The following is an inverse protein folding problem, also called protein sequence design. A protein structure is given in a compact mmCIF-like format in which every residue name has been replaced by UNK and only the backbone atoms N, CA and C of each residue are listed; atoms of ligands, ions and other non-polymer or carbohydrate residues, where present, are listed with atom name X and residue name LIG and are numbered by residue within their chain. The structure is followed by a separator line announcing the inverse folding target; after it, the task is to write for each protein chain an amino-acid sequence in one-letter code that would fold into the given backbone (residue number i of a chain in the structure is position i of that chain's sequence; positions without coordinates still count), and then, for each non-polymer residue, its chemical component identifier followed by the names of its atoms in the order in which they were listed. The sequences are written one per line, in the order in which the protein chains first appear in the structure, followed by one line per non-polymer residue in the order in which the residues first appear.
data_IF_762016963502
#
_entry.id   IF_762016963502
#
_cell.length_a   1.000
_cell.length_b   1.000
_cell.length_c   1.000
_cell.angle_alpha   90.00
_cell.angle_beta   90.00
_cell.angle_gamma   90.00
#
_symmetry.space_group_name_H-M   'P 1'
#
loop_
_entity.id
_entity.type
_entity.pdbx_description
1 polymer ?
#
# COMPACT_ATOMS: atom_id res chain seq x y z
N UNK A 1 3.22 -29.38 12.12
CA UNK A 1 2.08 -28.80 12.02
C UNK A 1 2.02 -27.54 11.03
N UNK A 2 1.32 -27.43 10.10
CA UNK A 2 1.18 -26.68 9.12
C UNK A 2 1.63 -25.02 9.07
N UNK A 3 2.62 -24.41 9.33
CA UNK A 3 2.98 -23.21 9.33
C UNK A 3 1.81 -22.44 8.57
N UNK A 4 1.32 -22.72 7.52
CA UNK A 4 1.00 -21.97 7.27
C UNK A 4 -0.16 -22.64 6.21
N UNK A 5 -1.31 -22.05 6.16
CA UNK A 5 -3.01 -22.54 5.98
C UNK A 5 -3.48 -21.86 4.50
N UNK A 6 -3.80 -22.84 3.58
CA UNK A 6 -4.45 -21.84 3.12
C UNK A 6 -5.42 -21.55 2.63
N UNK A 7 -5.57 -19.93 2.09
CA UNK A 7 -7.53 -19.43 2.69
C UNK A 7 -8.30 -19.62 1.83
N UNK A 8 -9.53 -19.80 2.15
CA UNK A 8 -10.73 -20.76 1.93
C UNK A 8 -10.88 -19.95 0.59
N UNK A 9 -10.82 -19.44 -0.33
CA UNK A 9 -11.06 -18.42 -1.54
C UNK A 9 -11.22 -19.17 -2.66
N UNK A 10 -12.02 -19.11 -3.96
CA UNK A 10 -11.95 -19.59 -5.02
C UNK A 10 -12.03 -18.93 -6.03
N UNK A 11 -10.97 -19.22 -7.06
CA UNK A 11 -10.46 -18.20 -8.27
C UNK A 11 -11.65 -18.59 -9.37
N UNK A 12 -11.65 -16.89 -9.50
CA UNK A 12 -12.49 -16.98 -10.63
C UNK A 12 -14.65 -16.61 -10.39
N UNK A 13 -14.52 -17.21 -8.62
CA UNK A 13 -16.00 -16.86 -8.52
C UNK A 13 -16.79 -15.75 -9.30
N UNK A 14 -17.71 -15.86 -9.11
CA UNK A 14 -18.74 -15.01 -9.50
C UNK A 14 -18.98 -14.14 -8.77
N UNK A 15 -18.92 -12.81 -8.37
CA UNK A 15 -18.96 -12.16 -7.49
C UNK A 15 -20.35 -11.99 -6.98
N UNK A 16 -20.51 -11.47 -5.72
CA UNK A 16 -22.12 -11.57 -5.67
C UNK A 16 -22.71 -10.05 -6.05
N UNK A 17 -23.68 -9.96 -7.06
CA UNK A 17 -24.85 -8.50 -7.62
C UNK A 17 -25.14 -7.54 -6.57
N UNK A 18 -24.36 -7.03 -5.40
CA UNK A 18 -24.61 -5.98 -4.20
C UNK A 18 -23.16 -5.40 -4.37
N UNK A 19 -23.85 -3.76 -3.82
CA UNK A 19 -22.79 -2.59 -3.50
C UNK A 19 -21.88 -3.34 -1.98
N UNK A 20 -20.66 -3.29 -2.45
CA UNK A 20 -20.08 -3.62 -0.92
C UNK A 20 -18.83 -2.50 -1.22
N UNK A 21 -18.37 -1.99 0.49
CA UNK A 21 -17.76 -1.26 0.44
C UNK A 21 -15.93 -1.74 0.03
N UNK A 22 -15.07 -0.59 -0.01
CA UNK A 22 -13.77 -1.10 -0.91
C UNK A 22 -12.92 -0.86 -0.11
N UNK A 23 -11.88 -1.68 0.56
CA UNK A 23 -10.47 -1.75 0.62
C UNK A 23 -9.13 -2.28 0.14
N UNK A 24 -8.46 -1.09 -0.08
CA UNK A 24 -7.29 -1.64 -0.22
C UNK A 24 -6.26 -2.06 0.45
N UNK A 25 -5.56 -3.17 0.23
CA UNK A 25 -4.43 -3.29 1.07
C UNK A 25 -3.15 -3.52 0.03
N UNK A 26 -2.48 -2.53 0.72
CA UNK A 26 -0.85 -2.17 0.53
C UNK A 26 0.33 -2.93 1.68
N UNK A 27 1.10 -3.70 0.57
CA UNK A 27 2.13 -4.95 1.65
C UNK A 27 3.08 -3.47 1.70
N UNK A 28 3.84 -4.13 2.91
CA UNK A 28 5.62 -3.73 3.44
C UNK A 28 6.70 -3.92 1.87
N UNK A 29 7.37 -3.28 2.00
CA UNK A 29 8.74 -3.33 1.80
C UNK A 29 9.64 -5.04 1.48
N UNK A 30 9.04 -5.54 0.24
CA UNK A 30 9.34 -7.13 -0.34
C UNK A 30 8.16 -7.70 0.08
N UNK A 31 6.94 -7.44 0.33
CA UNK A 31 5.68 -8.08 0.65
C UNK A 31 5.38 -8.55 -0.43
N UNK A 32 3.65 -8.66 -0.77
CA UNK A 32 3.32 -8.79 -2.21
C UNK A 32 1.79 -8.94 -1.84
N UNK A 33 0.90 -8.76 -2.56
CA UNK A 33 -0.52 -8.86 -2.51
C UNK A 33 -0.96 -10.34 -1.80
N UNK A 34 -0.72 -11.76 -2.03
CA UNK A 34 -0.42 -13.07 -1.33
C UNK A 34 -0.27 -13.27 -0.09
N UNK A 35 0.71 -12.15 0.59
CA UNK A 35 0.99 -12.58 2.01
C UNK A 35 -0.08 -11.57 2.76
N UNK A 36 -1.18 -10.65 2.04
CA UNK A 36 -1.88 -10.31 3.18
C UNK A 36 -3.43 -11.25 3.09
N UNK A 37 -3.36 -12.40 2.13
CA UNK A 37 -4.64 -13.04 1.90
C UNK A 37 -5.29 -13.57 2.71
N UNK A 38 -4.88 -14.10 3.99
CA UNK A 38 -5.89 -13.99 5.54
C UNK A 38 -6.38 -12.88 5.59
N UNK A 39 -5.93 -11.51 5.50
CA UNK A 39 -6.32 -10.61 5.75
C UNK A 39 -7.78 -10.41 4.71
N UNK A 40 -7.36 -10.23 3.49
CA UNK A 40 -8.04 -9.97 2.51
C UNK A 40 -9.23 -11.37 2.28
N UNK A 41 -8.93 -12.28 2.68
CA UNK A 41 -10.37 -13.24 3.30
C UNK A 41 -11.06 -13.16 4.17
N UNK A 42 -10.90 -12.85 5.32
CA UNK A 42 -11.63 -12.05 6.25
C UNK A 42 -12.32 -11.27 6.17
N UNK A 43 -11.60 -9.78 5.59
CA UNK A 43 -12.46 -9.18 4.85
C UNK A 43 -13.85 -9.19 3.84
N UNK A 44 -13.35 -10.14 3.06
CA UNK A 44 -14.58 -10.30 1.94
C UNK A 44 -14.89 -11.26 2.48
N UNK A 45 -15.19 -12.37 3.37
CA UNK A 45 -16.19 -12.94 4.07
C UNK A 45 -17.03 -11.99 4.99
N UNK A 46 -16.36 -10.77 5.24
CA UNK A 46 -17.16 -9.77 6.14
C UNK A 46 -17.74 -8.76 5.23
N UNK A 47 -18.04 -8.93 3.95
CA UNK A 47 -18.51 -7.66 3.07
C UNK A 47 -17.98 -6.81 2.35
N UNK A 48 -16.98 -7.18 2.08
CA UNK A 48 -16.10 -6.09 1.48
C UNK A 48 -15.57 -6.42 0.28
N UNK A 49 -15.04 -5.76 -0.22
CA UNK A 49 -14.17 -6.00 -1.83
C UNK A 49 -13.12 -5.59 -1.10
N UNK A 50 -12.09 -6.16 -1.74
CA UNK A 50 -10.58 -6.17 -1.42
C UNK A 50 -9.76 -6.64 -2.89
N UNK A 51 -8.82 -5.11 -2.43
CA UNK A 51 -7.63 -5.05 -3.67
C UNK A 51 -6.86 -4.72 -3.29
N UNK A 52 -5.53 -5.04 -3.80
CA UNK A 52 -4.25 -5.34 -2.82
C UNK A 52 -3.42 -5.07 -4.10
N UNK A 53 -2.87 -4.15 -4.81
CA UNK A 53 -1.27 -4.00 -5.65
C UNK A 53 -0.29 -5.01 -5.28
N UNK A 54 -0.10 -5.09 -5.88
CA UNK A 54 1.98 -5.57 -6.25
C UNK A 54 2.17 -4.46 -6.62
N UNK A 55 2.93 -3.80 -5.69
CA UNK A 55 3.89 -2.46 -5.81
C UNK A 55 5.23 -2.32 -6.79
N UNK A 56 5.24 -1.85 -7.84
CA UNK A 56 6.42 -2.00 -8.78
C UNK A 56 7.57 -2.02 -8.01
N UNK A 57 8.78 -2.79 -8.23
CA UNK A 57 10.11 -2.73 -7.66
C UNK A 57 9.92 -2.50 -5.70
N UNK A 58 8.93 -2.88 -5.47
CA UNK A 58 8.56 -3.30 -3.94
C UNK A 58 7.77 -4.35 -3.83
N UNK A 59 7.63 -5.50 -4.41
CA UNK A 59 7.44 -6.57 -4.47
C UNK A 59 8.08 -7.74 -4.48
N UNK A 60 7.95 -8.75 -3.48
CA UNK A 60 8.66 -10.16 -3.46
C UNK A 60 9.24 -10.72 -4.58
N UNK A 61 11.04 -10.81 -4.81
CA UNK A 61 11.32 -11.09 -6.06
C UNK A 61 11.91 -9.55 -7.21
N UNK A 62 11.00 -8.52 -6.85
CA UNK A 62 11.73 -7.64 -7.31
C UNK A 62 11.28 -6.17 -6.66
N UNK A 63 12.57 -6.59 -5.48
CA UNK A 63 12.64 -4.98 -4.54
C UNK A 63 13.74 -4.29 -4.30
N UNK A 64 13.93 -3.22 -5.32
CA UNK A 64 14.76 -2.83 -5.07
C UNK A 64 14.77 -1.56 -4.33
N UNK A 65 15.63 -0.76 -3.37
CA UNK A 65 15.54 0.12 -2.21
C UNK A 65 15.30 1.29 -2.86
N UNK A 66 16.40 2.06 -4.20
CA UNK A 66 16.72 3.16 -4.49
C UNK A 66 15.09 3.31 -5.35
N UNK A 67 14.35 2.58 -6.07
CA UNK A 67 12.66 2.44 -6.40
C UNK A 67 11.91 2.47 -5.53
N UNK A 68 12.02 1.24 -4.01
CA UNK A 68 10.79 1.68 -3.41
C UNK A 68 10.97 2.60 -2.48
N UNK A 69 11.85 3.65 -2.48
CA UNK A 69 12.23 4.77 -1.77
C UNK A 69 11.47 5.48 -2.36
N UNK A 70 10.85 5.71 -3.56
CA UNK A 70 9.72 6.69 -4.50
C UNK A 70 8.76 6.38 -3.97
N UNK A 71 8.54 7.12 -2.75
CA UNK A 71 7.21 6.75 -1.96
C UNK A 71 5.58 7.35 -2.72
N UNK A 72 5.91 7.85 -3.55
CA UNK A 72 4.81 8.63 -4.44
C UNK A 72 4.06 7.68 -5.26
N UNK A 73 5.07 6.81 -5.95
CA UNK A 73 4.60 6.06 -6.82
C UNK A 73 3.49 4.85 -6.33
N UNK A 74 3.74 4.51 -5.17
CA UNK A 74 2.96 3.46 -4.35
C UNK A 74 1.34 4.47 -3.77
N UNK A 75 1.47 5.60 -3.82
CA UNK A 75 0.15 6.21 -3.51
C UNK A 75 -0.80 6.53 -4.94
N UNK A 76 0.82 7.07 -5.44
CA UNK A 76 -0.41 6.65 -6.98
C UNK A 76 -0.98 5.49 -7.91
N UNK A 77 -0.41 4.49 -7.45
CA UNK A 77 -0.75 3.28 -8.01
C UNK A 77 -1.93 2.81 -6.97
N UNK A 78 -2.20 3.66 -5.75
CA UNK A 78 -3.68 3.24 -4.62
C UNK A 78 -4.80 4.13 -5.86
N UNK A 79 -4.30 5.18 -6.49
CA UNK A 79 -5.55 5.98 -6.93
C UNK A 79 -5.90 5.29 -8.29
N UNK A 80 -5.09 4.64 -8.95
CA UNK A 80 -5.04 4.39 -10.21
C UNK A 80 -5.63 3.15 -10.23
N UNK A 81 -5.43 2.45 -8.89
CA UNK A 81 -6.27 0.93 -8.66
C UNK A 81 -8.03 1.20 -8.57
N UNK A 82 -7.97 2.35 -8.02
CA UNK A 82 -9.55 3.13 -7.38
C UNK A 82 -10.17 3.26 -8.27
N UNK A 83 -9.52 4.09 -9.46
CA UNK A 83 -9.97 4.36 -10.62
C UNK A 83 -10.09 3.18 -11.54
N UNK A 84 -9.31 2.36 -12.11
CA UNK A 84 -9.90 1.00 -12.23
C UNK A 84 -11.04 0.30 -11.80
N UNK A 85 -11.25 0.34 -10.98
CA UNK A 85 -12.28 -0.63 -10.14
C UNK A 85 -13.76 0.17 -10.09
N UNK A 86 -13.44 1.55 -9.79
CA UNK A 86 -14.24 2.59 -9.94
C UNK A 86 -15.05 2.87 -11.36
N UNK A 87 -14.37 2.92 -12.71
CA UNK A 87 -14.70 2.78 -13.59
C UNK A 87 -14.82 1.64 -15.06
N UNK A 88 -14.46 0.40 -14.27
CA UNK A 88 -14.67 -0.76 -15.26
C UNK A 88 -16.07 -1.07 -15.05
N UNK A 89 -15.83 -2.08 -16.44
CA UNK A 89 -17.29 -2.65 -16.70
C UNK A 89 -17.72 -4.14 -15.45
N UNK A 90 -16.57 -4.64 -15.20
CA UNK A 90 -17.35 -5.21 -13.83
C UNK A 90 -18.06 -4.91 -13.12
N UNK A 91 -16.29 -3.88 -12.23
CA UNK A 91 -16.33 -3.66 -10.28
C UNK A 91 -17.02 -2.51 -10.61
N UNK A 92 -17.46 -1.56 -11.29
CA UNK A 92 -18.16 -0.25 -11.15
C UNK A 92 -19.41 -0.19 -10.23
N UNK A 93 -20.53 -1.39 -10.78
CA UNK A 93 -21.52 -2.13 -10.62
C UNK A 93 -21.51 -2.31 -8.46
N UNK A 94 -20.77 -3.06 -8.62
CA UNK A 94 -20.42 -3.60 -7.28
C UNK A 94 -19.59 -2.73 -6.09
N UNK A 95 -18.20 -2.03 -6.57
CA UNK A 95 -17.87 -1.27 -5.55
C UNK A 95 -18.81 -0.21 -5.04
N UNK A 96 -19.02 0.29 -3.62
CA UNK A 96 -19.27 1.35 -2.82
C UNK A 96 -18.31 2.45 -3.30
N UNK A 97 -18.52 3.74 -3.89
CA UNK A 97 -17.88 4.67 -4.05
C UNK A 97 -17.64 5.33 -2.91
N UNK A 98 -18.48 5.79 -2.25
CA UNK A 98 -19.04 6.29 -0.58
C UNK A 98 -18.25 5.73 0.48
N UNK A 99 -17.40 4.33 0.46
CA UNK A 99 -17.02 3.63 1.29
C UNK A 99 -15.78 3.11 0.59
N UNK A 100 -14.67 3.60 0.43
CA UNK A 100 -13.13 3.19 0.24
C UNK A 100 -12.30 3.61 1.52
N UNK A 101 -11.62 2.43 2.16
CA UNK A 101 -10.19 2.53 2.77
C UNK A 101 -9.73 1.72 2.28
N UNK A 102 -8.54 2.31 3.12
CA UNK A 102 -7.31 1.25 3.26
C UNK A 102 -6.70 1.25 3.87
N UNK A 103 -5.69 -0.25 4.01
CA UNK A 103 -5.16 -0.89 4.86
C UNK A 103 -3.95 -0.82 4.45
N UNK A 104 -2.60 -0.65 5.51
CA UNK A 104 -1.14 -0.77 4.83
C UNK A 104 0.06 -1.46 5.79
N UNK A 105 0.29 -1.39 5.69
CA UNK A 105 1.54 -2.63 6.75
C UNK A 105 3.09 -2.04 6.12
N UNK A 106 3.69 -1.71 7.42
CA UNK A 106 5.51 -1.08 7.42
C UNK A 106 5.50 0.21 6.13
N UNK A 107 5.64 -0.43 5.00
CA UNK A 107 6.15 0.69 3.81
C UNK A 107 4.34 0.82 2.93
N UNK A 108 3.84 -0.04 3.00
CA UNK A 108 2.61 0.26 3.38
C UNK A 108 1.52 0.90 3.68
N UNK A 109 2.03 1.19 5.44
CA UNK A 109 1.68 2.18 6.43
C UNK A 109 1.47 3.46 5.61
N UNK A 110 2.77 3.95 5.49
CA UNK A 110 3.23 4.90 4.85
C UNK A 110 2.61 5.43 3.62
N UNK A 111 2.43 4.24 2.53
CA UNK A 111 1.40 4.26 1.43
C UNK A 111 -0.01 4.41 1.72
N UNK A 112 -0.62 4.26 2.58
CA UNK A 112 -2.13 4.51 3.10
C UNK A 112 -1.65 6.12 3.80
N UNK A 113 -1.05 6.37 4.35
CA UNK A 113 -0.64 8.04 5.51
C UNK A 113 -0.80 9.15 4.04
N UNK A 114 0.20 8.70 2.87
CA UNK A 114 -0.09 9.76 2.06
C UNK A 114 -1.03 9.72 1.07
N UNK A 115 -1.81 8.67 1.17
CA UNK A 115 -3.46 8.37 0.20
C UNK A 115 -4.12 8.69 1.25
N UNK A 116 -3.97 9.52 2.23
CA UNK A 116 -5.19 9.76 3.26
C UNK A 116 -4.76 11.63 3.36
N UNK A 117 -3.43 11.62 2.67
CA UNK A 117 -3.35 13.10 2.50
C UNK A 117 -2.24 13.31 3.33
N UNK A 118 -1.61 13.03 4.11
CA UNK A 118 -0.46 13.23 4.76
C UNK A 118 0.61 13.43 3.81
N UNK A 119 1.93 14.22 4.27
CA UNK A 119 2.80 14.82 3.36
C UNK A 119 4.47 14.44 4.27
N UNK A 120 5.22 13.45 3.27
CA UNK A 120 6.43 13.29 3.82
C UNK A 120 7.46 14.36 3.97
N UNK A 121 8.39 14.58 4.16
CA UNK A 121 9.25 15.72 4.57
C UNK A 121 10.64 14.75 4.94
N UNK A 122 11.35 15.16 3.35
CA UNK A 122 12.49 14.34 3.27
C UNK A 122 13.49 14.89 4.49
N UNK A 123 13.93 16.21 4.65
CA UNK A 123 14.73 16.81 5.75
C UNK A 123 14.56 15.69 7.02
N UNK A 124 13.06 15.80 7.67
CA UNK A 124 12.92 14.99 8.71
C UNK A 124 13.26 13.38 8.82
N UNK A 125 13.08 12.77 7.36
CA UNK A 125 13.55 11.41 7.24
C UNK A 125 15.12 11.45 7.22
N UNK A 126 15.66 12.19 6.39
CA UNK A 126 17.23 12.06 7.05
C UNK A 126 17.94 12.56 7.98
N UNK A 127 16.97 13.26 8.80
CA UNK A 127 17.36 13.67 10.31
C UNK A 127 17.36 12.54 10.94
N UNK A 128 15.66 11.94 10.91
CA UNK A 128 15.56 10.87 11.78
C UNK A 128 16.77 9.77 11.53
N UNK A 129 17.10 9.14 10.48
CA UNK A 129 18.14 8.19 10.46
C UNK A 129 19.83 8.81 10.32
N UNK A 130 19.91 10.19 10.50
CA UNK A 130 20.88 10.50 11.21
C UNK A 130 21.08 10.24 12.59
N UNK A 131 19.84 10.12 13.45
CA UNK A 131 20.11 10.35 14.63
C UNK A 131 19.92 8.46 15.26
N UNK A 132 18.87 7.96 14.61
CA UNK A 132 18.88 7.00 15.00
C UNK A 132 19.90 5.69 14.84
N UNK A 133 21.72 6.03 13.86
CA UNK A 133 22.74 6.17 14.34
C UNK A 133 22.35 4.51 13.79
N UNK A 134 22.27 3.89 12.73
CA UNK A 134 22.02 2.84 12.21
C UNK A 134 21.35 1.78 13.16
N UNK A 135 20.35 2.05 14.22
CA UNK A 135 19.45 1.52 15.11
C UNK A 135 17.65 0.82 14.45
N UNK A 136 17.60 1.88 13.29
CA UNK A 136 16.49 2.11 12.39
C UNK A 136 16.76 0.90 11.21
N UNK A 137 15.61 0.21 11.14
CA UNK A 137 15.50 -0.99 10.34
C UNK A 137 15.25 -0.29 9.21
N UNK A 138 14.33 0.76 8.59
CA UNK A 138 13.90 1.24 7.59
C UNK A 138 15.22 2.37 6.81
N UNK A 139 15.88 2.89 8.23
CA UNK A 139 17.14 3.68 7.33
C UNK A 139 18.44 3.09 6.69
N UNK A 140 18.41 1.63 7.76
CA UNK A 140 19.32 0.96 7.02
C UNK A 140 19.15 0.33 5.64
N UNK A 141 17.98 -0.06 5.57
CA UNK A 141 17.39 -1.17 4.44
C UNK A 141 17.62 0.15 3.31
N UNK A 142 17.48 1.32 3.61
CA UNK A 142 18.06 2.36 2.42
C UNK A 142 18.86 2.85 2.05
N UNK A 143 19.22 2.97 3.15
CA UNK A 143 20.95 3.32 3.30
C UNK A 143 21.83 2.31 2.64
N UNK A 144 21.78 0.97 2.64
CA UNK A 144 23.00 -0.48 2.30
C UNK A 144 22.16 -0.59 1.26
N UNK A 145 21.24 -0.22 0.88
CA UNK A 145 20.39 -0.48 -0.66
C UNK A 145 20.82 0.76 -1.38
N UNK A 146 21.48 1.72 -1.31
CA UNK A 146 22.30 2.74 -2.21
C UNK A 146 21.55 3.69 -2.60
N UNK A 147 20.36 4.44 -1.26
CA UNK A 147 19.70 5.47 -1.73
C UNK A 147 20.29 6.51 -1.33
N UNK A 148 20.52 7.10 -2.30
CA UNK A 148 21.22 8.41 -1.71
C UNK A 148 20.41 9.93 -1.98
N UNK A 149 19.96 10.23 -0.29
CA UNK A 149 19.56 10.96 -0.34
C UNK A 149 19.46 12.28 -0.85
N UNK A 150 20.32 13.03 -0.81
CA UNK A 150 21.00 13.88 -1.60
C UNK A 150 20.50 14.02 -3.19
N UNK A 151 20.14 12.73 -3.55
CA UNK A 151 19.79 12.88 -5.53
C UNK A 151 18.18 12.58 -5.52
N UNK A 152 17.24 13.04 -4.21
CA UNK A 152 16.17 12.25 -4.01
C UNK A 152 15.70 13.38 -4.99
N UNK A 153 14.45 13.47 -5.65
CA UNK A 153 13.23 13.99 -6.06
C UNK A 153 12.50 14.55 -4.57
N UNK A 154 12.99 15.92 -4.09
CA UNK A 154 12.51 16.66 -3.03
C UNK A 154 11.29 16.54 -3.57
N UNK A 155 10.47 17.44 -4.37
CA UNK A 155 9.32 17.86 -4.73
C UNK A 155 8.04 16.58 -5.13
N UNK A 156 8.40 15.80 -5.87
CA UNK A 156 8.02 14.10 -5.70
C UNK A 156 7.92 13.69 -4.41
N UNK A 157 8.82 13.74 -3.50
CA UNK A 157 9.03 12.92 -2.54
C UNK A 157 7.92 13.46 -1.20
N UNK A 158 8.13 15.14 -1.04
CA UNK A 158 7.65 15.75 -0.36
C UNK A 158 5.63 16.42 -1.09
N UNK A 159 5.35 15.70 -2.15
CA UNK A 159 4.07 16.03 -2.92
C UNK A 159 2.57 15.64 -1.87
N UNK A 160 1.66 16.13 -2.52
CA UNK A 160 0.24 15.67 -2.05
C UNK A 160 -0.10 14.57 -2.90
N UNK A 161 -0.20 13.44 -1.95
CA UNK A 161 -0.92 12.26 -3.24
C UNK A 161 -2.53 11.82 -2.49
N UNK A 162 -2.67 13.03 -1.42
CA UNK A 162 -4.46 12.62 -0.97
C UNK A 162 -5.63 12.41 -1.90
N UNK A 163 -5.94 11.08 -1.90
CA UNK A 163 -6.92 10.90 -2.65
C UNK A 163 -8.72 10.89 -1.71
N UNK A 164 -8.82 12.31 -2.33
CA UNK A 164 -10.65 12.03 -1.74
C UNK A 164 -11.88 11.25 -1.00
N UNK A 165 -11.19 10.19 -2.16
CA UNK A 165 -11.99 8.79 -2.28
C UNK A 165 -12.17 8.18 -0.90
N UNK A 166 -10.66 8.10 -0.17
CA UNK A 166 -10.28 7.18 0.84
C UNK A 166 -10.59 7.99 1.66
N UNK A 167 -12.02 7.52 2.83
CA UNK A 167 -12.30 7.69 3.87
C UNK A 167 -11.95 7.89 5.04
N UNK A 168 -10.82 6.35 5.52
CA UNK A 168 -10.54 6.08 6.75
C UNK A 168 -8.83 5.11 6.02
N UNK A 169 -8.26 4.91 6.65
CA UNK A 169 -7.19 4.24 6.78
C UNK A 169 -6.46 3.83 8.16
N UNK A 170 -5.92 2.62 7.50
CA UNK A 170 -4.99 1.84 9.04
C UNK A 170 -3.93 2.08 8.34
N UNK A 171 -2.85 2.42 9.11
CA UNK A 171 -0.97 2.49 9.42
C UNK A 171 -0.42 2.02 10.10
N UNK A 172 -0.10 0.35 9.67
CA UNK A 172 -0.05 -0.26 10.86
C UNK A 172 1.76 -0.43 10.43
N UNK A 173 2.47 -0.18 11.66
CA UNK A 173 3.81 0.39 11.75
C UNK A 173 5.02 1.02 10.70
N UNK A 174 4.16 2.42 10.67
CA UNK A 174 3.96 2.59 9.17
C UNK A 174 5.61 3.25 8.58
#
# INVERSE_FOLDING_TARGET
DALWVGVPARRNATPVQEKFPLVILSHGSGGNAAGLGWLSTELARNGFIVAAPNHIHSTSGDSIPVESFKIWERAQDVSALIDTLTTSATWSALVDKDRIGGIGFSLGGTTMMLTAGARASLQTFVTHCAEAGGKDAGCNWFQKGGVDFSQVDREAFEGGYGDKRVSAVIAVDP
#
